data_IF_965603206513
#
_entry.id   IF_965603206513
#
_cell.length_a   1.000
_cell.length_b   1.000
_cell.length_c   1.000
_cell.angle_alpha   90.00
_cell.angle_beta   90.00
_cell.angle_gamma   90.00
#
_symmetry.space_group_name_H-M   'P 1'
#
loop_
_entity.id
_entity.type
_entity.pdbx_description
1 polymer ?
#
# COMPACT_ATOMS: atom_id res chain seq x y z
N UNK A 1 -11.38 9.34 -27.31
CA UNK A 1 -10.35 8.60 -26.43
C UNK A 1 -9.05 7.96 -26.84
N UNK A 2 -7.84 8.74 -26.57
CA UNK A 2 -6.44 7.87 -27.78
C UNK A 2 -6.32 6.45 -26.61
N UNK A 3 -6.47 5.71 -27.90
CA UNK A 3 -6.03 4.27 -27.65
C UNK A 3 -4.36 3.88 -28.22
N UNK A 4 -3.89 2.98 -27.24
CA UNK A 4 -2.47 2.50 -27.82
C UNK A 4 -3.18 1.62 -28.54
N UNK A 5 -2.22 1.81 -30.10
CA UNK A 5 -1.83 0.87 -31.63
C UNK A 5 -1.43 -0.38 -30.98
N UNK A 6 -2.06 -1.61 -31.35
CA UNK A 6 -1.04 -3.00 -30.76
C UNK A 6 0.57 -3.15 -31.12
N UNK A 7 0.56 -2.56 -31.52
CA UNK A 7 2.59 -2.84 -31.92
C UNK A 7 3.08 -1.67 -30.39
N UNK A 8 2.38 -0.86 -30.37
CA UNK A 8 2.59 -0.28 -29.39
C UNK A 8 2.29 -0.73 -27.65
N UNK A 9 1.42 -0.92 -27.78
CA UNK A 9 0.64 -1.87 -26.70
C UNK A 9 1.73 -3.31 -26.14
N UNK A 10 1.92 -3.86 -27.06
CA UNK A 10 3.14 -5.46 -27.23
C UNK A 10 4.54 -4.24 -26.55
N UNK A 11 4.95 -3.35 -27.11
CA UNK A 11 5.77 -2.43 -26.62
C UNK A 11 6.46 -2.32 -25.29
N UNK A 12 5.06 -1.73 -24.87
CA UNK A 12 4.72 -1.08 -23.30
C UNK A 12 4.97 -2.14 -22.58
N UNK A 13 3.95 -3.79 -22.89
CA UNK A 13 4.03 -4.87 -22.12
C UNK A 13 5.48 -5.54 -21.93
N UNK A 14 5.80 -5.77 -23.23
CA UNK A 14 7.32 -5.84 -23.03
C UNK A 14 8.49 -5.39 -22.17
N UNK A 15 8.01 -4.26 -22.09
CA UNK A 15 8.80 -3.10 -21.21
C UNK A 15 8.63 -3.17 -19.72
N UNK A 16 7.28 -3.54 -19.25
CA UNK A 16 6.80 -3.70 -17.83
C UNK A 16 7.52 -5.28 -17.71
N UNK A 17 7.08 -5.91 -18.41
CA UNK A 17 7.64 -7.70 -18.02
C UNK A 17 9.01 -7.79 -18.01
N UNK A 18 10.01 -6.77 -18.76
CA UNK A 18 11.72 -6.70 -18.02
C UNK A 18 11.55 -5.99 -17.67
N UNK A 19 11.21 -4.93 -16.58
CA UNK A 19 11.78 -4.04 -16.08
C UNK A 19 11.18 -3.36 -14.67
N UNK A 20 9.65 -3.60 -14.90
CA UNK A 20 8.95 -3.25 -13.43
C UNK A 20 8.96 -4.27 -12.03
N UNK A 21 8.81 -3.91 -11.21
CA UNK A 21 8.83 -4.77 -9.91
C UNK A 21 7.82 -6.22 -10.15
N UNK A 22 7.93 -6.94 -9.16
CA UNK A 22 7.36 -8.15 -9.76
C UNK A 22 5.84 -7.81 -8.94
N UNK A 23 5.57 -7.07 -8.47
CA UNK A 23 4.09 -6.71 -7.86
C UNK A 23 3.49 -5.84 -9.35
N UNK A 24 4.28 -5.04 -9.79
CA UNK A 24 4.13 -4.23 -10.89
C UNK A 24 3.86 -5.13 -12.02
N UNK A 25 4.28 -6.40 -12.01
CA UNK A 25 3.93 -7.05 -13.58
C UNK A 25 2.65 -7.76 -13.34
N UNK A 26 2.70 -8.43 -12.32
CA UNK A 26 1.07 -8.84 -11.82
C UNK A 26 0.30 -8.03 -11.94
N UNK A 27 0.08 -6.70 -11.30
CA UNK A 27 -0.81 -6.03 -11.36
C UNK A 27 -0.99 -5.67 -13.14
N UNK A 28 0.27 -5.48 -13.89
CA UNK A 28 -0.04 -5.68 -15.79
C UNK A 28 -0.91 -6.69 -15.91
N UNK A 29 -0.45 -8.07 -15.48
CA UNK A 29 -1.19 -9.27 -15.94
C UNK A 29 -2.52 -9.55 -15.67
N UNK A 30 -2.76 -9.09 -14.22
CA UNK A 30 -4.50 -8.82 -13.79
C UNK A 30 -5.10 -7.87 -14.91
N UNK A 31 -4.83 -6.91 -15.01
CA UNK A 31 -5.23 -5.98 -15.66
C UNK A 31 -5.42 -6.19 -17.45
N UNK A 32 -4.63 -6.72 -17.88
CA UNK A 32 -4.64 -6.77 -19.57
C UNK A 32 -4.04 -8.25 -19.87
N UNK A 33 -3.87 -9.30 -18.95
CA UNK A 33 -3.87 -10.35 -19.16
C UNK A 33 -5.16 -11.82 -18.46
N UNK A 34 -4.50 -12.71 -18.15
CA UNK A 34 -5.94 -13.66 -17.43
C UNK A 34 -5.08 -14.52 -16.10
N UNK A 35 -5.02 -13.53 -15.38
CA UNK A 35 -4.62 -14.20 -14.19
C UNK A 35 -5.34 -13.72 -12.86
N UNK A 36 -6.04 -14.66 -12.28
CA UNK A 36 -6.84 -14.27 -10.57
C UNK A 36 -6.18 -13.15 -9.91
N UNK A 37 -7.05 -12.51 -8.90
CA UNK A 37 -6.82 -11.64 -7.94
C UNK A 37 -5.65 -12.61 -6.62
N UNK A 38 -5.69 -13.87 -7.05
CA UNK A 38 -5.05 -14.74 -5.90
C UNK A 38 -4.16 -15.28 -6.65
N UNK A 39 -3.21 -14.66 -7.77
CA UNK A 39 -1.93 -14.53 -8.68
C UNK A 39 -1.17 -13.45 -8.28
N UNK A 40 -2.16 -12.20 -7.63
CA UNK A 40 -1.22 -11.16 -7.61
C UNK A 40 -0.84 -11.35 -5.93
N UNK A 41 -1.57 -11.96 -5.11
CA UNK A 41 -1.12 -11.71 -3.58
C UNK A 41 -0.10 -12.18 -3.12
N UNK A 42 1.20 -13.04 -4.15
CA UNK A 42 2.45 -13.24 -3.46
C UNK A 42 3.28 -12.12 -3.79
N UNK A 43 3.63 -11.67 -5.12
CA UNK A 43 4.32 -10.82 -4.78
C UNK A 43 3.41 -9.35 -4.32
N UNK A 44 2.30 -9.12 -3.65
CA UNK A 44 1.98 -8.16 -2.70
C UNK A 44 2.55 -8.31 -1.16
N UNK A 45 2.30 -10.22 -0.76
CA UNK A 45 2.26 -10.09 0.40
C UNK A 45 3.94 -9.91 0.45
N UNK A 46 4.62 -10.20 -0.37
CA UNK A 46 5.96 -9.96 -0.08
C UNK A 46 7.19 -8.72 0.78
N UNK A 47 5.28 -7.57 0.16
CA UNK A 47 5.79 -6.32 1.04
C UNK A 47 5.50 -6.30 2.68
N UNK A 48 4.48 -7.21 3.31
CA UNK A 48 4.14 -7.54 4.63
C UNK A 48 4.85 -7.93 5.52
N UNK A 49 4.79 -7.13 6.26
CA UNK A 49 5.57 -7.40 7.68
C UNK A 49 4.98 -8.59 8.58
N UNK A 50 6.04 -8.99 9.71
CA UNK A 50 5.08 -9.45 10.71
C UNK A 50 3.74 -9.39 11.43
N UNK A 51 3.55 -7.97 11.65
CA UNK A 51 2.72 -7.13 12.26
C UNK A 51 1.82 -6.91 11.23
N UNK A 52 1.46 -7.17 9.76
CA UNK A 52 0.69 -7.11 9.37
C UNK A 52 0.63 -6.00 8.25
N UNK A 53 1.23 -4.82 8.55
CA UNK A 53 1.48 -3.63 7.63
C UNK A 53 2.33 -4.04 6.74
N UNK A 54 2.59 -3.02 5.94
CA UNK A 54 3.21 -3.38 4.64
C UNK A 54 4.41 -2.09 4.48
N UNK A 55 5.52 -2.14 4.37
CA UNK A 55 6.60 -1.52 4.06
C UNK A 55 7.50 -2.07 2.33
N UNK A 56 8.79 -2.34 2.71
CA UNK A 56 9.61 -2.12 1.69
C UNK A 56 9.47 -1.34 0.41
N UNK A 57 9.06 0.43 0.65
CA UNK A 57 8.81 0.61 -0.84
C UNK A 57 7.66 0.12 -1.56
N UNK A 58 6.61 -0.40 -0.84
CA UNK A 58 5.62 -0.60 -1.26
C UNK A 58 4.81 0.18 -2.26
N UNK A 59 4.68 1.76 -1.44
CA UNK A 59 4.28 3.06 -1.86
C UNK A 59 6.06 3.89 -2.06
N UNK A 60 5.65 3.71 -3.39
CA UNK A 60 7.08 4.11 -4.00
C UNK A 60 7.92 5.55 -3.44
N UNK A 61 7.28 6.67 -3.04
CA UNK A 61 7.98 7.50 -2.42
C UNK A 61 8.78 7.13 -1.39
N UNK A 62 8.83 5.96 -0.32
CA UNK A 62 9.38 6.13 0.19
C UNK A 62 10.10 4.80 0.23
N UNK A 63 11.75 4.52 0.88
CA UNK A 63 12.45 2.87 1.11
C UNK A 63 11.99 2.30 2.65
N UNK A 64 11.48 2.90 3.16
CA UNK A 64 11.36 2.46 4.53
C UNK A 64 10.80 1.00 4.61
N UNK A 65 12.16 -0.46 5.37
CA UNK A 65 11.60 -1.77 5.51
C UNK A 65 10.45 -1.35 6.36
N UNK A 66 10.35 -0.98 7.44
CA UNK A 66 8.95 -1.16 8.47
C UNK A 66 7.90 -0.65 7.73
N UNK A 67 6.89 -1.13 9.11
CA UNK A 67 5.26 -0.94 8.72
C UNK A 67 4.66 0.42 8.58
N UNK A 68 4.16 0.88 7.52
CA UNK A 68 3.88 2.47 7.31
C UNK A 68 2.44 2.53 7.30
N UNK A 69 1.16 2.82 8.20
CA UNK A 69 0.04 3.38 7.79
C UNK A 69 -0.10 3.00 6.53
N UNK A 70 0.56 4.34 5.38
CA UNK A 70 0.01 4.96 3.86
C UNK A 70 0.80 3.78 3.25
N UNK A 71 2.10 3.03 3.73
CA UNK A 71 2.29 2.13 2.93
C UNK A 71 0.94 0.50 2.97
N UNK A 72 0.45 0.60 3.92
CA UNK A 72 -0.90 -0.18 4.59
C UNK A 72 -1.83 -0.07 3.15
N UNK A 73 -2.09 1.13 3.21
CA UNK A 73 -3.12 2.03 2.48
C UNK A 73 -3.53 1.44 0.82
N UNK A 74 -2.35 1.25 0.73
CA UNK A 74 -1.55 1.37 -0.60
C UNK A 74 -1.70 -0.22 -1.10
N UNK A 75 -1.11 -1.26 -0.26
CA UNK A 75 -1.40 -2.51 -0.49
C UNK A 75 -3.56 -2.69 -0.11
N UNK A 76 -3.83 -1.99 0.60
CA UNK A 76 -5.75 -2.21 0.40
C UNK A 76 -6.09 -1.53 -0.87
N UNK A 77 -5.97 -0.91 -1.49
CA UNK A 77 -6.21 -0.14 -2.70
C UNK A 77 -6.30 -0.89 -3.87
N UNK A 78 -4.47 -2.10 -3.82
CA UNK A 78 -4.49 -3.07 -4.31
C UNK A 78 -5.50 -4.09 -4.38
N UNK A 79 -5.95 -4.54 -3.20
CA UNK A 79 -6.61 -5.55 -2.39
C UNK A 79 -8.57 -5.41 -2.96
N UNK A 80 -8.63 -4.33 -2.74
CA UNK A 80 -9.76 -3.49 -3.32
C UNK A 80 -10.12 -4.06 -4.92
N UNK A 81 -9.19 -2.91 -5.41
CA UNK A 81 -8.75 -3.13 -6.90
C UNK A 81 -9.17 -4.59 -7.66
N UNK A 82 -8.80 -5.16 -7.15
CA UNK A 82 -9.03 -6.97 -7.59
C UNK A 82 -9.74 -7.68 -6.90
N UNK A 83 -10.85 -7.06 -5.93
CA UNK A 83 -11.78 -7.72 -5.61
C UNK A 83 -11.51 -8.98 -4.98
N UNK A 84 -10.41 -8.63 -4.43
CA UNK A 84 -10.05 -9.86 -3.17
C UNK A 84 -11.34 -9.52 -1.81
N UNK A 85 -11.78 -10.95 -1.24
CA UNK A 85 -12.53 -10.45 -0.19
C UNK A 85 -12.19 -11.16 1.46
N UNK A 86 -11.70 -12.30 1.22
CA UNK A 86 -11.62 -12.92 2.34
C UNK A 86 -10.36 -13.69 2.18
N UNK A 87 -9.04 -13.06 2.70
CA UNK A 87 -7.56 -13.69 2.76
C UNK A 87 -6.93 -13.50 3.78
N UNK A 88 -5.88 -14.06 4.73
CA UNK A 88 -5.05 -13.85 5.71
C UNK A 88 -4.69 -12.46 5.05
N UNK A 89 -4.24 -12.06 4.22
CA UNK A 89 -3.68 -10.68 4.06
C UNK A 89 -4.11 -9.72 4.84
N UNK A 90 -5.65 -9.67 4.39
CA UNK A 90 -6.86 -8.68 4.52
C UNK A 90 -6.69 -9.16 6.23
N UNK A 91 -7.07 -9.56 6.80
CA UNK A 91 -6.68 -10.06 8.27
C UNK A 91 -5.97 -9.33 8.90
N UNK A 92 -4.38 -9.82 8.42
CA UNK A 92 -3.21 -8.98 8.76
C UNK A 92 -3.03 -7.34 8.87
N UNK A 93 -3.56 -6.99 7.83
CA UNK A 93 -3.94 -5.48 7.29
C UNK A 93 -4.79 -4.71 8.27
N UNK A 94 -5.84 -5.82 8.77
CA UNK A 94 -6.90 -4.77 9.46
C UNK A 94 -6.41 -5.22 11.19
N UNK A 95 -5.88 -6.29 11.46
CA UNK A 95 -4.80 -6.18 12.82
C UNK A 95 -3.78 -5.18 13.03
N UNK A 96 -2.89 -4.93 12.07
CA UNK A 96 -2.41 -3.90 11.95
C UNK A 96 -2.78 -2.92 12.19
N UNK A 97 -4.49 -2.12 11.09
CA UNK A 97 -4.72 -1.15 11.55
C UNK A 97 -5.27 -0.47 13.18
N UNK A 98 -6.25 -1.66 13.57
CA UNK A 98 -6.26 -1.73 15.13
C UNK A 98 -5.31 -1.49 16.38
N UNK A 99 -3.94 -2.29 15.74
CA UNK A 99 -3.19 -2.15 16.56
C UNK A 99 -2.33 -1.26 17.12
N UNK A 100 -2.23 -0.28 15.81
CA UNK A 100 -1.61 0.90 15.76
C UNK A 100 -2.39 2.09 15.75
N UNK A 101 -3.63 2.10 16.02
CA UNK A 101 -4.60 3.43 16.19
C UNK A 101 -3.94 4.19 17.30
N UNK A 102 -3.63 5.39 17.09
CA UNK A 102 -3.33 6.01 18.20
C UNK A 102 -4.15 7.29 18.75
N UNK A 103 -4.69 6.84 19.96
CA UNK A 103 -5.59 8.11 20.33
C UNK A 103 -5.27 8.91 20.96
N UNK A 104 -4.23 9.57 20.64
CA UNK A 104 -3.42 10.98 21.02
C UNK A 104 -3.79 11.85 19.98
N UNK A 105 -4.00 11.23 18.81
CA UNK A 105 -4.34 11.99 17.34
C UNK A 105 -5.70 11.49 16.76
N UNK A 106 -6.27 11.02 17.30
CA UNK A 106 -7.47 9.97 16.86
C UNK A 106 -7.33 9.12 15.39
N UNK A 107 -6.55 8.82 15.76
CA UNK A 107 -6.07 8.48 14.31
C UNK A 107 -4.26 7.21 14.05
N UNK A 108 -3.92 7.57 12.77
CA UNK A 108 -2.48 6.34 12.61
C UNK A 108 -1.90 8.22 12.09
N UNK A 109 -0.08 7.57 12.37
CA UNK A 109 0.51 8.25 12.11
C UNK A 109 0.55 7.84 10.28
N UNK A 110 0.86 8.58 9.39
CA UNK A 110 1.08 8.22 8.29
C UNK A 110 2.67 7.19 7.83
N UNK A 111 3.51 7.69 8.31
CA UNK A 111 4.84 7.09 8.51
C UNK A 111 5.68 7.34 9.59
N UNK A 112 6.14 5.83 9.50
CA UNK A 112 7.28 5.60 11.23
C UNK A 112 8.33 6.80 11.27
N UNK A 113 8.45 7.11 12.18
CA UNK A 113 9.98 8.27 12.75
C UNK A 113 11.05 7.42 11.87
N UNK A 114 11.55 6.59 12.11
CA UNK A 114 12.78 5.43 10.72
C UNK A 114 12.63 5.87 9.26
N UNK A 115 11.60 6.57 8.83
CA UNK A 115 11.47 6.73 7.46
C UNK A 115 12.35 7.95 7.13
N UNK A 116 12.95 8.66 8.22
CA UNK A 116 14.34 9.57 8.37
C UNK A 116 15.45 8.75 7.41
N UNK A 117 15.50 7.84 8.19
CA UNK A 117 17.00 6.81 8.11
C UNK A 117 17.09 6.25 6.59
N UNK A 118 15.83 6.58 5.62
CA UNK A 118 15.91 5.69 4.46
C UNK A 118 15.73 6.24 3.18
N UNK A 119 15.95 6.27 1.97
CA UNK A 119 15.60 7.44 1.06
C UNK A 119 13.95 7.68 1.04
N UNK A 120 13.54 8.74 0.40
CA UNK A 120 11.79 9.31 1.04
C UNK A 120 11.53 10.41 0.01
N UNK A 121 10.39 11.01 -0.19
CA UNK A 121 10.01 11.81 -0.38
C UNK A 121 9.95 13.36 0.39
N UNK A 122 10.27 14.46 0.14
CA UNK A 122 10.07 15.49 1.39
C UNK A 122 8.54 15.68 1.98
N UNK A 123 7.68 15.32 1.66
CA UNK A 123 6.14 15.42 2.46
C UNK A 123 6.22 13.82 3.31
N UNK A 124 7.45 13.08 3.20
CA UNK A 124 7.66 11.89 4.03
C UNK A 124 8.45 12.71 5.47
N UNK A 125 9.25 13.37 5.00
CA UNK A 125 9.95 13.74 6.20
C UNK A 125 9.36 14.15 7.50
N UNK A 126 10.06 13.52 8.93
CA UNK A 126 9.36 13.78 9.75
C UNK A 126 10.14 14.67 10.48
N UNK A 127 9.68 16.14 11.08
CA UNK A 127 10.74 17.31 11.47
C UNK A 127 11.11 16.91 13.19
N UNK A 128 12.02 16.96 13.60
CA UNK A 128 11.90 16.19 14.62
C UNK A 128 12.53 16.65 15.97
N UNK A 129 11.43 18.20 15.72
CA UNK A 129 11.17 19.10 16.76
C UNK A 129 9.29 18.86 16.61
N UNK A 130 8.96 18.60 15.26
CA UNK A 130 7.89 18.50 16.07
C UNK A 130 7.01 16.97 15.68
N UNK A 131 7.80 16.14 15.66
CA UNK A 131 7.33 14.68 14.90
C UNK A 131 6.46 14.45 13.89
N UNK A 132 6.21 15.30 13.56
CA UNK A 132 5.42 15.34 12.01
C UNK A 132 5.55 15.68 10.78
N UNK A 133 5.47 14.71 9.90
CA UNK A 133 5.44 14.92 8.27
C UNK A 133 4.63 16.51 7.82
N UNK A 134 5.04 16.63 6.94
CA UNK A 134 4.04 17.73 5.90
C UNK A 134 2.80 17.03 5.76
N UNK A 135 2.43 16.20 5.79
CA UNK A 135 0.60 15.12 5.10
C UNK A 135 0.15 15.55 6.30
N UNK A 136 0.56 15.08 7.66
CA UNK A 136 -0.12 15.19 8.76
C UNK A 136 -0.84 16.72 9.13
N UNK A 137 -0.48 17.83 8.19
CA UNK A 137 -1.10 18.49 8.34
C UNK A 137 -2.68 18.83 8.04
N UNK A 138 -3.38 17.37 7.41
CA UNK A 138 -4.62 17.23 7.27
C UNK A 138 -4.69 16.04 8.15
N UNK A 139 -6.12 15.96 8.67
CA UNK A 139 -6.90 14.83 9.56
C UNK A 139 -6.60 13.23 9.16
N UNK A 140 -6.86 13.35 7.71
CA UNK A 140 -7.58 13.21 6.86
C UNK A 140 -7.31 11.80 6.28
N UNK A 141 -5.72 12.09 5.92
CA UNK A 141 -5.04 10.79 5.61
C UNK A 141 -4.09 10.47 6.38
N UNK A 142 -4.08 9.53 6.50
CA UNK A 142 -4.71 7.95 6.11
C UNK A 142 -5.96 7.44 6.92
N UNK A 143 -6.23 8.13 7.92
CA UNK A 143 -7.34 8.15 8.42
C UNK A 143 -8.40 7.26 8.20
N UNK A 144 -9.08 8.40 7.21
CA UNK A 144 -10.51 8.59 6.55
C UNK A 144 -10.68 7.10 5.73
N UNK A 145 -9.00 7.07 4.48
CA UNK A 145 -9.17 5.76 3.94
C UNK A 145 -8.83 4.22 4.61
N UNK A 146 -8.53 4.35 5.90
CA UNK A 146 -8.11 3.13 6.95
C UNK A 146 -9.71 2.89 7.56
N UNK A 147 -10.08 3.51 7.63
CA UNK A 147 -11.73 3.33 7.79
C UNK A 147 -12.56 2.96 7.45
N UNK A 148 -12.55 3.42 6.23
CA UNK A 148 -13.46 2.82 5.03
C UNK A 148 -12.83 1.35 4.98
N UNK A 149 -11.47 1.06 4.88
CA UNK A 149 -11.20 -0.41 5.35
C UNK A 149 -11.78 -1.31 5.76
N UNK A 150 -11.51 -0.64 7.51
CA UNK A 150 -12.11 -1.37 8.83
C UNK A 150 -13.39 -1.71 8.76
N UNK A 151 -14.18 -0.60 8.08
CA UNK A 151 -16.19 -0.79 7.71
C UNK A 151 -16.06 -1.99 6.54
N UNK A 152 -15.32 -1.92 5.94
CA UNK A 152 -15.38 -2.93 4.37
C UNK A 152 -15.17 -4.00 4.83
N UNK A 153 -14.42 -4.39 5.51
CA UNK A 153 -13.78 -5.69 6.32
C UNK A 153 -13.85 -6.00 7.29
N UNK A 154 -14.98 -5.67 8.03
CA UNK A 154 -15.54 -5.86 9.32
C UNK A 154 -15.23 -7.52 9.55
N UNK A 155 -16.04 -8.09 8.29
CA UNK A 155 -15.87 -9.35 8.77
C UNK A 155 -14.90 -10.48 9.20
N UNK A 156 -13.88 -9.56 8.69
CA UNK A 156 -12.70 -10.12 9.01
C UNK A 156 -11.43 -10.14 9.76
N UNK A 157 -12.46 -9.00 10.96
CA UNK A 157 -11.80 -8.43 12.00
C UNK A 157 -12.29 -9.20 13.23
N UNK A 158 -11.66 -9.76 14.30
CA UNK A 158 -11.72 -10.62 15.39
C UNK A 158 -12.60 -9.98 16.66
#
# INVERSE_FOLDING_TARGET
>A
MKILSNSKFKAVSRFIQKHARPLDRALFEYSFGNISPNDVVPPLTAYQNGDGGFGHGLEPDFQTPDSSAIASTIACQYIQKFGLKDHRVIRRSMSYFEKTYDKEIDGWKPVPRIVNKFPHAPWWHIDEKTGKCPIEHSWANPTVEILGYLHTFSNTIE
#
